data_IF_914246493228
#
_entry.id   IF_914246493228
#
_cell.length_a   1.000
_cell.length_b   1.000
_cell.length_c   1.000
_cell.angle_alpha   90.00
_cell.angle_beta   90.00
_cell.angle_gamma   90.00
#
_symmetry.space_group_name_H-M   'P 1'
#
loop_
_entity.id
_entity.type
_entity.pdbx_description
1 polymer ?
#
# COMPACT_ATOMS: atom_id res chain seq x y z
N UNK A 1 -18.43 25.51 -12.07
CA UNK A 1 -16.60 25.07 -12.16
C UNK A 1 -16.33 23.60 -11.96
N UNK A 2 -16.01 23.60 -13.68
CA UNK A 2 -15.63 21.94 -13.83
C UNK A 2 -14.49 21.62 -13.64
N UNK A 3 -14.27 20.72 -12.20
CA UNK A 3 -13.00 20.76 -11.86
C UNK A 3 -12.75 19.64 -13.49
N UNK A 4 -11.67 19.58 -13.62
CA UNK A 4 -10.95 18.70 -15.22
C UNK A 4 -11.01 17.57 -13.93
N UNK A 5 -11.80 16.24 -14.00
CA UNK A 5 -11.38 15.07 -13.65
C UNK A 5 -10.17 14.37 -14.12
N UNK A 6 -9.27 14.53 -13.55
CA UNK A 6 -7.65 13.16 -13.52
C UNK A 6 -8.48 12.01 -13.91
N UNK A 7 -7.77 11.14 -15.01
CA UNK A 7 -8.12 10.18 -15.37
C UNK A 7 -7.98 9.23 -13.91
N UNK A 8 -9.38 8.75 -13.86
CA UNK A 8 -9.20 7.61 -13.09
C UNK A 8 -8.54 6.29 -12.89
N UNK A 9 -7.76 6.61 -11.51
CA UNK A 9 -6.77 6.05 -11.48
C UNK A 9 -7.26 4.83 -10.91
N UNK A 10 -7.19 3.53 -12.26
CA UNK A 10 -7.25 2.07 -12.52
C UNK A 10 -6.51 1.30 -12.06
N UNK A 11 -7.00 0.17 -11.08
CA UNK A 11 -6.18 -0.64 -10.43
C UNK A 11 -6.28 -2.04 -11.19
N UNK A 12 -5.05 -2.69 -11.83
CA UNK A 12 -5.33 -3.94 -12.42
C UNK A 12 -6.25 -3.22 -13.94
N UNK A 13 -6.31 -2.53 -14.82
CA UNK A 13 -7.02 -1.78 -15.81
C UNK A 13 -8.54 -2.08 -15.63
N UNK A 14 -9.09 -2.49 -14.44
CA UNK A 14 -10.21 -2.68 -14.54
C UNK A 14 -11.03 -1.26 -14.21
N UNK A 15 -12.29 -1.00 -14.77
CA UNK A 15 -12.93 -0.06 -14.65
C UNK A 15 -13.82 0.36 -14.05
N UNK A 16 -13.55 1.79 -13.13
CA UNK A 16 -14.61 2.17 -11.89
C UNK A 16 -13.82 1.30 -10.52
N UNK A 17 -12.22 0.72 -10.73
CA UNK A 17 -11.83 0.51 -9.49
C UNK A 17 -10.76 1.74 -9.26
N UNK A 18 -10.08 1.48 -8.11
CA UNK A 18 -9.24 2.79 -7.43
C UNK A 18 -10.22 3.15 -6.29
N UNK A 19 -9.74 3.91 -5.19
CA UNK A 19 -9.80 4.02 -4.02
C UNK A 19 -11.08 5.11 -3.85
N UNK A 20 -11.40 5.60 -4.83
CA UNK A 20 -12.79 7.36 -4.72
C UNK A 20 -13.72 6.72 -5.63
N UNK A 21 -13.38 5.37 -6.01
CA UNK A 21 -14.51 4.71 -7.03
C UNK A 21 -15.67 4.29 -6.29
N UNK A 22 -16.91 4.83 -6.90
CA UNK A 22 -18.13 4.27 -5.98
C UNK A 22 -18.44 2.83 -5.95
N UNK A 23 -18.21 2.14 -7.33
CA UNK A 23 -17.84 0.89 -7.43
C UNK A 23 -16.84 0.01 -6.43
N UNK A 24 -15.80 1.01 -6.10
CA UNK A 24 -14.74 -0.08 -5.19
C UNK A 24 -14.95 -1.36 -4.40
N UNK A 25 -16.17 -0.30 -3.41
CA UNK A 25 -16.52 -0.76 -2.09
C UNK A 25 -15.83 -2.00 -1.26
N UNK A 26 -14.92 -1.52 -0.71
CA UNK A 26 -13.37 -2.03 -0.59
C UNK A 26 -14.15 -2.70 1.08
N UNK A 27 -13.41 -3.94 1.11
CA UNK A 27 -13.74 -4.90 2.06
C UNK A 27 -14.98 -5.61 2.43
N UNK A 28 -16.36 -5.24 1.16
CA UNK A 28 -16.98 -5.80 0.94
C UNK A 28 -16.75 -7.36 -0.22
N UNK A 29 -18.34 -7.92 -0.68
CA UNK A 29 -18.36 -9.66 -1.17
C UNK A 29 -18.22 -9.28 -2.11
N UNK A 30 -18.53 -7.81 -2.82
CA UNK A 30 -18.61 -7.58 -4.31
C UNK A 30 -18.61 -6.40 -4.65
N UNK A 31 -17.86 -5.71 -5.82
CA UNK A 31 -17.39 -4.50 -6.30
C UNK A 31 -16.07 -4.71 -7.04
N UNK A 32 -15.79 -3.38 -7.59
CA UNK A 32 -14.46 -3.62 -8.27
C UNK A 32 -12.59 -4.01 -7.25
N UNK A 33 -13.49 -3.30 -5.91
CA UNK A 33 -12.34 -4.02 -5.01
C UNK A 33 -11.93 -5.19 -4.27
N UNK A 34 -13.13 -5.84 -4.37
CA UNK A 34 -13.18 -7.17 -3.65
C UNK A 34 -12.49 -7.94 -5.64
N UNK A 35 -12.35 -7.61 -7.00
CA UNK A 35 -12.31 -7.83 -7.74
C UNK A 35 -10.77 -8.29 -8.22
N UNK A 36 -9.90 -6.69 -7.90
CA UNK A 36 -9.04 -6.13 -7.71
C UNK A 36 -8.15 -7.14 -6.63
N UNK A 37 -8.90 -7.37 -5.36
CA UNK A 37 -8.28 -8.04 -4.35
C UNK A 37 -8.07 -9.74 -4.85
N UNK A 38 -8.61 -10.13 -5.53
CA UNK A 38 -8.55 -11.42 -5.76
C UNK A 38 -8.19 -11.32 -7.13
N UNK A 39 -7.53 -10.55 -7.51
CA UNK A 39 -6.69 -10.56 -9.01
C UNK A 39 -5.31 -10.30 -8.35
N UNK A 40 -4.91 -9.53 -7.39
CA UNK A 40 -3.73 -9.19 -6.42
C UNK A 40 -3.44 -10.66 -6.00
N UNK A 41 -4.45 -11.33 -5.46
CA UNK A 41 -3.53 -12.87 -4.55
C UNK A 41 -3.75 -13.37 -5.37
N UNK A 42 -3.98 -13.41 -6.13
CA UNK A 42 -3.31 -14.45 -7.90
C UNK A 42 -2.17 -14.14 -8.23
N UNK A 43 -2.05 -13.12 -8.88
CA UNK A 43 -1.11 -12.07 -9.45
C UNK A 43 0.36 -12.79 -8.50
N UNK A 44 0.16 -12.36 -6.93
CA UNK A 44 1.23 -12.84 -6.08
C UNK A 44 1.09 -14.22 -4.56
N UNK A 45 0.75 -15.07 -5.52
CA UNK A 45 0.33 -16.14 -5.01
C UNK A 45 1.55 -17.27 -4.74
N UNK A 46 2.46 -16.90 -5.39
CA UNK A 46 4.13 -17.32 -5.75
C UNK A 46 5.05 -16.52 -4.49
N UNK A 47 5.65 -17.09 -3.67
CA UNK A 47 6.85 -16.51 -3.55
C UNK A 47 7.85 -15.77 -4.35
N UNK A 48 8.01 -16.45 -5.54
CA UNK A 48 8.86 -16.11 -6.75
C UNK A 48 8.53 -14.57 -6.90
N UNK A 49 7.09 -14.29 -7.18
CA UNK A 49 6.36 -13.17 -7.50
C UNK A 49 6.42 -12.07 -6.66
N UNK A 50 6.47 -12.33 -5.09
CA UNK A 50 6.46 -11.56 -4.13
C UNK A 50 7.93 -10.80 -4.04
N UNK A 51 8.96 -12.04 -4.48
CA UNK A 51 10.28 -11.77 -4.70
C UNK A 51 10.85 -10.43 -5.72
N UNK A 52 9.80 -10.39 -6.79
CA UNK A 52 10.15 -9.92 -8.15
C UNK A 52 9.55 -8.32 -7.50
N UNK A 53 8.33 -8.53 -7.12
CA UNK A 53 7.69 -7.51 -6.47
C UNK A 53 8.56 -6.24 -5.66
N UNK A 54 9.23 -7.11 -4.72
CA UNK A 54 10.05 -6.28 -4.09
C UNK A 54 11.13 -5.43 -4.53
N UNK A 55 11.72 -6.35 -5.53
CA UNK A 55 12.90 -6.21 -5.79
C UNK A 55 12.30 -4.68 -7.22
N UNK A 56 11.58 -4.45 -7.61
CA UNK A 56 10.76 -3.96 -9.04
C UNK A 56 10.40 -2.76 -8.91
N UNK A 57 9.82 -2.82 -7.61
CA UNK A 57 8.55 -1.72 -6.77
C UNK A 57 9.11 -0.10 -6.77
N UNK A 58 10.63 -0.20 -6.80
CA UNK A 58 11.01 1.12 -6.63
C UNK A 58 11.67 1.87 -8.13
N UNK A 59 11.57 0.71 -9.19
CA UNK A 59 12.06 0.69 -10.27
C UNK A 59 11.17 1.14 -11.55
N UNK A 60 10.31 -0.22 -11.50
CA UNK A 60 9.60 -0.54 -12.78
C UNK A 60 8.62 0.93 -12.36
N UNK A 61 7.19 1.31 -13.37
CA UNK A 61 6.20 2.21 -13.42
C UNK A 61 5.01 1.14 -12.89
N UNK A 62 5.20 0.80 -11.77
CA UNK A 62 4.20 -0.02 -11.21
C UNK A 62 3.21 0.98 -10.60
N UNK A 63 2.13 0.55 -11.15
CA UNK A 63 0.83 1.20 -11.09
C UNK A 63 0.47 1.33 -9.22
N UNK A 64 0.72 2.68 -8.65
CA UNK A 64 0.98 2.87 -7.14
C UNK A 64 -0.22 2.50 -6.49
N UNK A 65 -1.11 2.81 -7.00
CA UNK A 65 -2.72 2.11 -6.55
C UNK A 65 -2.68 0.63 -6.35
N UNK A 66 -2.00 -0.26 -7.05
CA UNK A 66 -1.97 -1.28 -7.00
C UNK A 66 -1.01 -2.09 -5.85
N UNK A 67 0.30 -1.00 -5.28
CA UNK A 67 1.06 -1.35 -4.04
C UNK A 67 0.55 -0.95 -3.21
N UNK A 68 -0.56 0.20 -3.05
CA UNK A 68 -1.95 0.73 -1.76
C UNK A 68 -2.35 -0.68 -1.65
N UNK A 69 -3.49 -1.22 -2.97
CA UNK A 69 -4.42 -2.63 -2.69
C UNK A 69 -3.51 -3.48 -2.29
N UNK A 70 -1.68 -3.81 -2.63
CA UNK A 70 -0.99 -4.48 -1.52
C UNK A 70 -0.90 -4.87 -0.48
N UNK A 71 -0.20 -3.36 0.12
CA UNK A 71 -0.55 -3.10 1.77
C UNK A 71 -1.56 -2.78 2.35
N UNK A 72 -2.56 -2.51 1.50
CA UNK A 72 -4.12 -2.85 2.63
C UNK A 72 -4.11 -4.17 2.58
N UNK A 73 -4.19 -5.36 1.76
CA UNK A 73 -4.43 -6.73 1.72
C UNK A 73 -3.58 -7.30 2.97
N UNK A 74 -2.28 -6.99 3.02
CA UNK A 74 -1.30 -7.21 3.79
C UNK A 74 -1.85 -6.56 5.07
N UNK A 75 -2.01 -5.39 5.65
CA UNK A 75 -2.42 -4.82 6.72
C UNK A 75 -3.74 -5.47 7.15
N UNK A 76 -4.81 -5.96 6.30
CA UNK A 76 -6.11 -6.84 6.91
C UNK A 76 -5.27 -7.91 7.41
N UNK A 77 -4.68 -8.86 6.64
CA UNK A 77 -4.45 -9.76 7.06
C UNK A 77 -3.81 -9.64 8.60
N UNK A 78 -2.47 -8.56 8.38
CA UNK A 78 -1.33 -8.53 9.73
C UNK A 78 -2.73 -8.48 11.00
N UNK A 79 -3.49 -7.48 10.96
CA UNK A 79 -4.81 -6.99 12.03
C UNK A 79 -5.05 -8.93 12.56
N UNK A 80 -4.87 -9.44 11.50
CA UNK A 80 -5.72 -10.96 12.49
C UNK A 80 -4.47 -11.82 13.38
N UNK A 81 -3.24 -11.47 12.76
CA UNK A 81 -2.27 -12.36 13.12
C UNK A 81 -1.35 -11.95 13.75
N UNK A 82 -1.31 -9.86 13.99
CA UNK A 82 -0.66 -8.95 14.88
C UNK A 82 0.40 -8.51 14.39
N UNK A 83 0.56 -8.92 12.46
CA UNK A 83 1.81 -8.30 11.84
C UNK A 83 1.92 -7.00 11.73
N UNK A 84 0.73 -6.38 12.21
CA UNK A 84 0.29 -5.07 11.31
C UNK A 84 0.79 -3.87 12.41
N UNK A 85 1.28 -4.19 13.69
CA UNK A 85 2.17 -3.69 14.77
C UNK A 85 1.21 -3.64 15.77
N UNK A 86 -0.42 -4.04 15.47
CA UNK A 86 -1.02 -3.83 16.56
C UNK A 86 -1.82 -2.04 17.21
N UNK A 87 -2.03 -2.00 18.05
CA UNK A 87 -2.83 -1.02 18.55
C UNK A 87 -1.72 0.32 17.72
N UNK A 88 -2.57 1.10 17.64
CA UNK A 88 -1.48 2.27 16.88
C UNK A 88 -1.09 1.92 15.50
N UNK A 89 -1.17 0.47 15.21
CA UNK A 89 -0.28 0.34 13.82
C UNK A 89 -0.75 0.20 12.74
N UNK A 90 -0.61 -0.15 11.59
CA UNK A 90 -1.15 0.31 9.93
C UNK A 90 -2.69 -0.46 10.34
N UNK A 91 -3.76 -0.61 10.76
CA UNK A 91 -5.12 -0.55 10.88
C UNK A 91 -5.45 0.90 10.78
N UNK A 92 -4.81 1.71 11.10
CA UNK A 92 -4.97 3.06 11.20
C UNK A 92 -5.01 3.70 9.78
N UNK A 93 -3.82 3.61 9.14
CA UNK A 93 -3.65 4.08 7.95
C UNK A 93 -4.35 3.00 6.90
N UNK A 94 -5.07 1.42 7.07
CA UNK A 94 -5.59 1.13 6.46
C UNK A 94 -7.27 1.81 6.58
N UNK A 95 -7.68 2.23 7.84
CA UNK A 95 -8.83 3.09 7.54
C UNK A 95 -8.71 3.97 7.18
N UNK A 96 -7.78 5.29 7.32
CA UNK A 96 -7.51 6.38 6.28
C UNK A 96 -7.51 6.09 5.25
N UNK A 97 -6.73 4.99 4.28
CA UNK A 97 -6.92 5.10 3.52
C UNK A 97 -8.37 4.10 2.21
N UNK A 98 -9.17 3.40 3.27
CA UNK A 98 -10.17 3.14 2.90
C UNK A 98 -11.34 4.47 2.76
N UNK A 99 -11.55 5.57 3.65
CA UNK A 99 -11.98 6.70 3.51
C UNK A 99 -11.90 7.35 2.28
N UNK A 100 -10.69 6.97 1.87
CA UNK A 100 -10.60 7.62 0.22
C UNK A 100 -10.45 9.39 0.05
N UNK A 101 -9.80 10.01 1.46
CA UNK A 101 -9.91 11.45 1.37
C UNK A 101 -8.15 11.43 1.53
N UNK A 102 -7.58 11.38 2.55
CA UNK A 102 -5.92 11.72 3.27
C UNK A 102 -4.97 11.31 1.88
N UNK A 103 -5.31 10.24 1.61
CA UNK A 103 -4.50 9.98 0.32
C UNK A 103 -4.83 9.95 -0.69
N UNK A 104 -5.67 10.61 -1.25
CA UNK A 104 -6.65 10.83 -2.27
C UNK A 104 -6.50 12.29 -2.90
N UNK A 105 -6.88 12.63 -2.07
CA UNK A 105 -7.99 14.05 -2.21
C UNK A 105 -6.34 15.27 -2.09
N UNK A 106 -6.10 15.43 -0.94
CA UNK A 106 -4.94 16.32 -0.97
C UNK A 106 -4.11 16.12 -2.02
N UNK A 107 -2.96 17.55 -1.71
CA UNK A 107 -2.10 18.27 -2.90
C UNK A 107 -0.86 17.43 -2.02
N UNK A 108 -0.73 16.88 -0.95
CA UNK A 108 0.56 16.18 -0.97
C UNK A 108 0.34 14.48 -0.17
N UNK A 109 -0.91 14.04 -0.71
CA UNK A 109 -1.31 12.85 -0.66
C UNK A 109 -0.36 11.70 -0.27
N UNK A 110 0.66 11.74 -1.45
CA UNK A 110 1.52 10.73 -1.20
C UNK A 110 2.41 10.63 0.09
N UNK A 111 3.09 12.43 0.51
CA UNK A 111 3.74 12.76 1.20
C UNK A 111 3.43 12.36 2.66
N UNK A 112 1.53 12.66 2.73
CA UNK A 112 0.79 11.84 4.19
C UNK A 112 1.06 10.46 4.53
N UNK A 113 0.84 9.90 2.96
CA UNK A 113 0.64 8.19 3.02
C UNK A 113 2.63 7.88 3.40
N UNK A 114 2.90 7.92 2.86
CA UNK A 114 4.83 8.06 3.64
C UNK A 114 5.23 8.65 5.08
N UNK A 115 4.24 9.34 5.41
CA UNK A 115 4.95 9.88 6.96
C UNK A 115 4.20 9.37 7.55
N UNK A 116 3.02 8.87 7.21
CA UNK A 116 2.23 7.91 7.96
C UNK A 116 2.89 6.76 8.25
N UNK A 117 3.19 5.99 7.08
CA UNK A 117 3.62 4.88 6.89
C UNK A 117 5.11 4.67 8.20
N UNK A 118 6.12 5.75 7.55
CA UNK A 118 7.43 6.19 8.00
C UNK A 118 7.32 5.94 9.97
N UNK A 119 6.17 6.69 10.34
CA UNK A 119 6.03 7.05 12.18
C UNK A 119 5.57 5.81 12.44
N UNK A 120 5.47 4.37 11.83
CA UNK A 120 4.18 3.36 12.51
C UNK A 120 5.12 2.20 12.00
N UNK A 121 6.82 2.83 11.31
CA UNK A 121 7.31 1.39 11.04
C UNK A 121 8.13 0.41 11.83
N UNK A 122 7.92 1.29 13.11
CA UNK A 122 8.96 0.56 14.12
C UNK A 122 7.77 -0.38 15.12
N UNK A 123 6.89 -0.27 14.92
CA UNK A 123 5.81 -1.20 15.08
C UNK A 123 5.95 -2.68 14.94
N UNK A 124 6.57 -2.25 13.83
CA UNK A 124 6.56 -3.94 13.34
C UNK A 124 7.71 -4.61 13.43
N UNK A 125 8.59 -4.26 14.76
CA UNK A 125 9.63 -4.42 14.89
C UNK A 125 10.81 -4.62 14.36
N UNK A 126 11.10 -3.75 13.13
CA UNK A 126 12.39 -4.28 12.13
C UNK A 126 13.07 -4.75 12.39
N UNK A 127 14.31 -4.94 11.67
CA UNK A 127 15.72 -5.42 11.83
C UNK A 127 16.41 -4.03 12.03
N UNK A 128 17.56 -4.20 12.98
CA UNK A 128 18.47 -2.51 12.93
C UNK A 128 18.54 -2.53 11.39
N UNK A 129 18.70 -3.21 10.46
CA UNK A 129 19.19 -2.90 9.27
C UNK A 129 17.85 -1.99 8.16
N UNK A 130 16.62 -2.92 8.48
CA UNK A 130 15.59 -2.15 7.82
C UNK A 130 15.03 -0.57 8.40
N UNK A 131 15.31 -1.05 9.74
CA UNK A 131 15.05 0.81 10.54
C UNK A 131 15.97 1.85 9.95
N UNK A 132 17.29 1.48 9.23
CA UNK A 132 18.19 2.15 9.07
C UNK A 132 17.87 3.05 7.58
N UNK A 133 17.05 1.83 7.09
CA UNK A 133 17.00 1.94 5.29
C UNK A 133 15.52 3.17 5.35
N UNK A 134 14.84 2.71 6.54
CA UNK A 134 13.46 3.65 6.51
C UNK A 134 13.98 4.95 6.89
N UNK A 135 14.91 5.04 8.21
CA UNK A 135 15.32 6.47 8.16
C UNK A 135 16.36 7.53 7.22
N UNK A 136 16.29 6.12 6.29
CA UNK A 136 16.97 7.08 5.19
C UNK A 136 16.60 7.56 4.07
N UNK A 137 15.23 7.53 4.23
CA UNK A 137 14.05 7.61 3.00
C UNK A 137 14.20 8.82 3.85
N UNK A 138 13.63 9.63 4.26
CA UNK A 138 13.37 11.07 4.73
C UNK A 138 14.80 12.08 3.67
N UNK A 139 15.62 11.76 3.47
CA UNK A 139 16.69 12.36 2.64
C UNK A 139 16.79 12.38 1.07
N UNK A 140 15.40 11.60 0.58
CA UNK A 140 15.07 11.54 -0.52
C UNK A 140 14.32 12.51 -1.15
N UNK A 141 14.77 13.76 -2.03
CA UNK A 141 13.90 14.87 -2.69
C UNK A 141 12.55 13.82 -2.96
N UNK A 142 12.75 12.82 -3.91
CA UNK A 142 11.63 12.04 -4.87
C UNK A 142 10.75 11.13 -4.16
N UNK A 143 10.01 12.34 -3.40
CA UNK A 143 8.93 11.78 -2.77
C UNK A 143 7.96 10.27 -3.12
N UNK A 144 8.06 10.21 -4.16
CA UNK A 144 7.16 8.92 -5.39
C UNK A 144 7.99 8.02 -4.80
N UNK A 145 9.45 8.05 -5.26
CA UNK A 145 10.80 6.76 -4.97
C UNK A 145 10.67 6.46 -3.36
N UNK A 146 10.52 7.72 -2.37
CA UNK A 146 10.50 7.36 -1.04
C UNK A 146 9.74 6.57 -0.66
N UNK A 147 8.19 6.67 -0.96
CA UNK A 147 7.13 6.27 -0.79
C UNK A 147 6.98 4.90 -1.64
N UNK A 148 7.61 4.32 -2.45
CA UNK A 148 7.44 3.20 -3.02
C UNK A 148 8.77 2.03 -1.99
N UNK A 149 9.54 2.98 -1.96
CA UNK A 149 10.37 2.08 -1.38
C UNK A 149 10.27 2.18 0.18
N UNK A 150 9.15 2.33 1.05
CA UNK A 150 8.83 2.52 2.26
C UNK A 150 7.76 1.30 1.99
N UNK A 151 6.74 1.24 1.31
CA UNK A 151 5.97 0.40 1.32
C UNK A 151 6.84 -0.79 0.81
N UNK A 152 7.68 -1.09 0.28
CA UNK A 152 8.75 -2.34 0.28
C UNK A 152 9.15 -2.91 1.12
N UNK A 153 9.80 -1.65 2.57
CA UNK A 153 10.12 -2.08 3.72
C UNK A 153 9.23 -2.41 4.72
N UNK A 154 8.10 -1.77 4.80
CA UNK A 154 6.71 -2.46 5.39
C UNK A 154 6.26 -3.71 4.83
N UNK A 155 6.35 -4.22 3.38
CA UNK A 155 5.97 -5.28 3.44
C UNK A 155 6.96 -6.53 3.66
N UNK A 156 8.19 -6.02 3.37
CA UNK A 156 9.48 -6.98 4.28
C UNK A 156 9.36 -7.57 5.36
N UNK A 157 9.19 -6.25 5.95
CA UNK A 157 8.98 -6.41 8.00
C UNK A 157 7.93 -6.99 7.81
N UNK A 158 6.67 -7.00 7.28
CA UNK A 158 5.30 -8.07 7.38
C UNK A 158 5.55 -8.89 7.18
N UNK A 159 6.87 -9.85 6.75
CA UNK A 159 6.70 -11.04 5.86
C UNK A 159 6.32 -11.63 4.74
N UNK A 160 5.64 -10.22 4.08
CA UNK A 160 5.04 -10.41 2.79
C UNK A 160 5.63 -11.68 1.87
N UNK A 161 7.08 -12.00 1.63
CA UNK A 161 7.53 -12.84 0.57
C UNK A 161 7.16 -14.28 1.25
N UNK A 162 7.26 -14.90 2.71
CA UNK A 162 6.80 -15.61 3.29
C UNK A 162 5.82 -15.93 3.59
N UNK A 163 4.91 -14.73 3.83
CA UNK A 163 2.97 -15.26 4.13
C UNK A 163 2.28 -15.22 3.00
N UNK A 164 3.04 -14.21 2.39
CA UNK A 164 1.48 -13.70 0.76
C UNK A 164 0.24 -12.71 1.63
N UNK A 165 -0.55 -12.78 0.95
CA UNK A 165 -1.33 -11.72 1.13
C UNK A 165 -3.03 -12.59 1.96
#
# INVERSE_FOLDING_TARGET
MTHALSPPKLIYNIPGSGWTSPQWNWGYAVGTGHDCARICRQQYATRAARVALLQNIATEPENFEEIKLILALAWQKGRWDGTDGGEGGYGQVLEALAAANRYESSSNHQQLFFLDMQERFHLLKPTVELQKKMNALSELENVDLATRQCSALVLESMGFVETGL
#
